data_IF_155256814137
#
_entry.id   IF_155256814137
#
_cell.length_a   1.000
_cell.length_b   1.000
_cell.length_c   1.000
_cell.angle_alpha   90.00
_cell.angle_beta   90.00
_cell.angle_gamma   90.00
#
_symmetry.space_group_name_H-M   'P 1'
#
loop_
_entity.id
_entity.type
_entity.pdbx_description
1 polymer ?
#
# COMPACT_ATOMS: atom_id res chain seq x y z
N UNK A 1 -9.68 -5.06 3.90
CA UNK A 1 -8.56 -5.10 3.80
C UNK A 1 -9.01 -3.96 2.55
N UNK A 2 -8.11 -3.13 2.22
CA UNK A 2 -8.16 -1.91 0.91
C UNK A 2 -7.04 -2.48 -0.27
N UNK A 3 -7.29 -1.44 -1.36
CA UNK A 3 -6.21 -1.18 -2.27
C UNK A 3 -4.93 -0.88 -1.56
N UNK A 4 -3.83 -1.56 -1.76
CA UNK A 4 -2.30 -1.53 -1.39
C UNK A 4 -1.07 -2.31 -2.01
N UNK A 5 -1.21 -2.08 -3.96
CA UNK A 5 -0.27 -2.53 -4.86
C UNK A 5 1.30 -2.76 -4.56
N UNK A 6 2.13 -3.24 -4.67
CA UNK A 6 3.60 -2.92 -5.28
C UNK A 6 3.79 -3.56 -5.97
N UNK A 7 4.37 -3.12 -7.58
CA UNK A 7 5.03 -4.03 -8.23
C UNK A 7 5.94 -3.13 -8.36
N UNK A 8 7.27 -3.86 -8.56
CA UNK A 8 8.86 -3.21 -8.95
C UNK A 8 9.11 -3.89 -10.46
N UNK A 9 9.52 -3.19 -10.93
CA UNK A 9 10.55 -3.03 -12.10
C UNK A 9 11.62 -2.29 -11.82
N UNK A 10 12.95 -3.07 -13.02
CA UNK A 10 13.99 -2.60 -12.86
C UNK A 10 14.10 -0.84 -13.10
N UNK A 11 13.49 -0.09 -13.40
CA UNK A 11 13.51 1.45 -13.64
C UNK A 11 12.57 2.21 -12.66
N UNK A 12 11.31 1.52 -11.77
CA UNK A 12 10.46 2.18 -10.94
C UNK A 12 10.02 0.98 -9.95
N UNK A 13 9.25 1.62 -8.85
CA UNK A 13 8.37 0.76 -7.71
C UNK A 13 7.18 1.75 -8.39
N UNK A 14 6.22 0.95 -8.72
CA UNK A 14 4.40 0.93 -8.17
C UNK A 14 3.70 1.17 -7.46
N UNK A 15 3.09 1.62 -6.85
CA UNK A 15 2.56 1.79 -5.65
C UNK A 15 0.93 2.15 -6.25
N UNK A 16 0.05 0.94 -5.97
CA UNK A 16 -1.59 1.16 -6.37
C UNK A 16 -1.95 1.34 -5.23
N UNK A 17 -3.10 2.69 -4.46
CA UNK A 17 -4.00 2.54 -3.52
C UNK A 17 -5.17 3.14 -3.75
N UNK A 18 -6.18 2.99 -3.26
CA UNK A 18 -7.92 3.34 -3.05
C UNK A 18 -7.94 4.36 -2.20
N UNK A 19 -9.15 5.12 -1.99
CA UNK A 19 -9.22 6.27 -1.07
C UNK A 19 -10.49 5.56 0.04
N UNK A 20 -10.88 4.57 0.14
CA UNK A 20 -11.88 4.23 1.29
C UNK A 20 -11.63 3.73 2.42
N UNK A 21 -11.82 4.29 3.20
CA UNK A 21 -11.68 3.83 4.86
C UNK A 21 -13.45 3.34 5.26
N UNK A 22 -13.29 2.26 5.94
CA UNK A 22 -14.34 1.54 5.89
C UNK A 22 -14.29 1.00 7.36
N UNK A 23 -15.77 1.16 8.03
CA UNK A 23 -16.19 0.44 9.06
C UNK A 23 -16.45 -1.17 9.19
N UNK A 24 -16.99 -1.97 9.80
CA UNK A 24 -16.60 -3.19 10.01
C UNK A 24 -18.06 -3.58 8.93
N UNK A 25 -18.88 -3.27 8.53
CA UNK A 25 -20.26 -3.83 7.73
C UNK A 25 -19.86 -3.02 6.34
N UNK A 26 -18.60 -2.70 6.34
CA UNK A 26 -17.88 -2.25 5.32
C UNK A 26 -18.64 -0.97 4.33
N UNK A 27 -19.24 0.05 4.99
CA UNK A 27 -19.72 1.26 5.13
C UNK A 27 -18.42 2.47 4.85
N UNK A 28 -18.49 2.87 3.65
CA UNK A 28 -17.81 4.29 3.64
C UNK A 28 -17.56 4.75 4.87
N UNK A 29 -16.27 5.24 5.43
CA UNK A 29 -16.23 6.12 6.85
C UNK A 29 -15.58 7.58 6.45
N UNK A 30 -14.55 6.75 5.14
CA UNK A 30 -14.20 8.23 4.69
C UNK A 30 -13.43 8.06 3.53
N UNK A 31 -13.62 9.35 2.67
CA UNK A 31 -12.67 9.20 1.16
C UNK A 31 -11.47 9.64 1.76
N UNK A 32 -9.67 8.82 1.36
CA UNK A 32 -8.66 9.89 1.53
C UNK A 32 -7.41 9.05 0.96
N UNK A 33 -6.47 10.09 0.30
CA UNK A 33 -5.17 8.94 0.35
C UNK A 33 -4.73 7.82 1.46
N UNK A 34 -3.94 7.03 0.58
CA UNK A 34 -2.97 6.02 1.81
C UNK A 34 -1.41 5.94 1.88
N UNK A 35 -0.85 7.02 0.57
CA UNK A 35 0.36 6.95 0.48
C UNK A 35 0.99 8.12 1.22
N UNK A 36 2.10 8.34 2.06
CA UNK A 36 3.08 9.51 2.18
C UNK A 36 4.33 9.46 1.41
N UNK A 37 4.63 10.09 0.73
CA UNK A 37 6.06 10.51 -0.21
C UNK A 37 6.69 11.63 0.51
N UNK A 38 7.56 10.92 0.37
CA UNK A 38 9.41 11.69 0.77
C UNK A 38 10.02 11.65 -0.40
N UNK A 39 9.91 12.82 -1.02
CA UNK A 39 10.58 13.27 -2.23
C UNK A 39 12.22 13.23 -2.23
N UNK A 40 12.48 13.75 -1.13
CA UNK A 40 13.90 13.61 -1.27
C UNK A 40 14.79 12.39 -1.13
N UNK A 41 14.34 11.48 -0.45
CA UNK A 41 14.51 9.85 -0.06
C UNK A 41 13.86 9.27 -1.30
N UNK A 42 13.68 9.79 -2.94
CA UNK A 42 13.06 8.77 -3.39
C UNK A 42 11.95 8.09 -2.89
N UNK A 43 10.81 8.14 -1.91
CA UNK A 43 10.34 6.86 -1.81
C UNK A 43 9.28 7.24 -1.36
N UNK A 44 8.16 6.34 -1.93
CA UNK A 44 6.73 6.25 -1.04
C UNK A 44 5.92 5.04 -0.38
N UNK A 45 5.19 5.25 0.52
CA UNK A 45 4.84 4.49 2.09
C UNK A 45 3.33 4.30 1.89
N UNK A 46 2.65 3.20 0.88
CA UNK A 46 1.77 2.76 1.12
C UNK A 46 1.07 2.31 2.49
N UNK A 47 -0.02 2.69 3.07
CA UNK A 47 -0.44 2.31 4.33
C UNK A 47 -1.98 1.56 4.14
N UNK A 48 -2.19 0.45 4.90
CA UNK A 48 -3.35 -0.28 4.98
C UNK A 48 -3.71 -1.23 6.25
N UNK A 49 -4.75 -0.80 6.70
CA UNK A 49 -5.13 -2.06 8.07
C UNK A 49 -6.62 -1.54 8.61
N UNK A 50 -6.10 -1.45 9.95
CA UNK A 50 -7.45 -1.23 10.95
C UNK A 50 -6.77 -0.22 11.88
N UNK A 51 -7.28 0.45 12.35
CA UNK A 51 -7.38 1.58 13.90
C UNK A 51 -7.41 3.15 13.34
N UNK A 52 -6.95 3.40 14.07
CA UNK A 52 -7.56 5.29 14.13
C UNK A 52 -6.17 6.18 13.61
N UNK A 53 -4.93 5.22 13.39
CA UNK A 53 -3.86 5.92 12.66
C UNK A 53 -3.91 6.30 11.05
N UNK A 54 -3.67 7.45 10.20
CA UNK A 54 -3.74 7.87 9.48
C UNK A 54 -2.39 8.09 8.58
N UNK A 55 -2.11 8.05 7.38
CA UNK A 55 -0.99 8.66 6.50
C UNK A 55 -0.65 10.05 7.14
N UNK A 56 -1.96 10.83 7.35
CA UNK A 56 -1.49 12.06 7.38
C UNK A 56 -0.44 12.71 8.71
N UNK A 57 -1.72 11.76 9.43
CA UNK A 57 -1.09 11.63 10.83
C UNK A 57 0.67 10.78 11.31
N UNK A 58 0.86 9.77 10.65
CA UNK A 58 2.16 9.91 10.77
C UNK A 58 2.74 10.21 9.45
N UNK A 59 2.56 11.14 8.88
CA UNK A 59 3.47 11.83 7.95
C UNK A 59 4.03 13.35 8.29
N UNK A 60 2.70 14.14 9.01
CA UNK A 60 3.25 15.00 10.22
C UNK A 60 4.03 14.50 11.51
N UNK A 61 4.10 13.27 11.97
CA UNK A 61 4.52 13.17 13.13
C UNK A 61 6.28 12.83 12.61
N UNK A 62 5.96 12.17 11.04
CA UNK A 62 8.17 12.55 10.65
C UNK A 62 8.30 14.09 10.23
N UNK A 63 7.64 14.54 10.13
CA UNK A 63 8.05 15.88 9.28
C UNK A 63 8.36 16.95 10.78
N UNK A 64 7.87 16.91 11.19
CA UNK A 64 8.20 17.15 13.14
C UNK A 64 9.06 16.72 13.71
N UNK A 65 9.22 15.63 13.40
CA UNK A 65 10.60 15.10 14.49
C UNK A 65 11.54 15.18 13.35
N UNK A 66 12.19 15.81 12.31
CA UNK A 66 12.59 15.68 10.95
C UNK A 66 13.11 14.38 10.22
N UNK A 67 12.42 13.30 10.21
CA UNK A 67 12.66 11.87 9.97
C UNK A 67 12.69 12.35 8.49
N UNK A 68 12.00 13.04 7.87
CA UNK A 68 12.09 13.38 6.26
C UNK A 68 13.45 14.08 5.89
N UNK A 69 14.16 14.85 6.96
CA UNK A 69 15.44 15.46 6.41
C UNK A 69 16.53 14.44 6.55
N UNK A 70 16.60 12.91 6.98
CA UNK A 70 17.50 11.59 6.38
C UNK A 70 17.70 11.21 5.63
N UNK A 71 18.82 10.34 5.30
CA UNK A 71 19.49 9.65 4.26
C UNK A 71 18.12 8.20 4.55
N UNK A 72 18.02 7.86 3.32
CA UNK A 72 17.75 6.68 3.08
C UNK A 72 17.97 5.84 4.19
N UNK A 73 18.88 5.16 4.23
CA UNK A 73 19.25 4.25 5.41
C UNK A 73 18.65 4.43 6.92
N UNK A 74 18.36 5.66 6.99
CA UNK A 74 18.46 6.68 8.39
C UNK A 74 16.96 6.74 8.43
N UNK A 75 16.54 7.42 7.68
CA UNK A 75 14.98 7.19 7.68
C UNK A 75 14.19 5.93 7.39
N UNK A 76 14.80 4.90 7.17
CA UNK A 76 14.35 3.74 7.50
C UNK A 76 14.43 3.19 8.82
N UNK A 77 15.47 3.24 8.98
CA UNK A 77 15.76 2.92 10.68
C UNK A 77 14.79 3.82 11.89
N UNK A 78 14.57 5.17 11.32
CA UNK A 78 13.82 6.20 12.50
C UNK A 78 12.25 5.49 11.58
N UNK A 79 11.72 5.29 10.55
CA UNK A 79 10.46 5.21 10.55
C UNK A 79 10.08 3.75 11.12
N UNK A 80 10.88 2.76 11.24
CA UNK A 80 10.59 1.40 11.64
C UNK A 80 10.24 1.76 13.35
N UNK A 81 10.97 2.96 13.81
CA UNK A 81 10.73 2.96 14.98
C UNK A 81 9.66 3.77 15.45
N UNK A 82 9.52 4.57 14.81
CA UNK A 82 8.02 5.40 14.88
C UNK A 82 6.83 4.42 14.57
N UNK A 83 7.10 3.35 13.82
CA UNK A 83 5.84 2.55 13.75
C UNK A 83 5.61 1.70 14.92
N UNK A 84 6.87 1.22 15.58
CA UNK A 84 6.69 0.29 16.77
C UNK A 84 6.49 1.05 18.09
N UNK A 85 6.91 2.01 17.86
CA UNK A 85 6.25 2.88 18.96
C UNK A 85 4.47 3.68 18.43
N UNK A 86 3.95 4.33 18.01
CA UNK A 86 2.50 4.13 17.32
C UNK A 86 2.06 2.83 17.54
N UNK A 87 2.63 1.79 16.90
CA UNK A 87 1.85 0.88 16.99
C UNK A 87 2.37 -0.42 17.91
N UNK A 88 2.68 -0.49 18.82
CA UNK A 88 3.22 -1.05 20.12
C UNK A 88 2.46 -2.80 20.17
N UNK A 89 3.54 -3.70 20.33
CA UNK A 89 3.01 -4.98 20.13
C UNK A 89 1.64 -5.63 21.03
N UNK A 90 1.92 -4.84 22.31
CA UNK A 90 0.89 -5.38 23.67
C UNK A 90 -0.21 -4.47 23.36
N UNK A 91 -0.52 -3.54 22.28
CA UNK A 91 -1.88 -3.03 22.10
C UNK A 91 -2.65 -3.88 21.76
N UNK A 92 -4.09 -3.95 22.88
CA UNK A 92 -4.95 -4.64 22.97
C UNK A 92 -6.37 -3.51 22.93
N UNK A 93 -7.76 -4.28 22.38
CA UNK A 93 -9.06 -3.14 22.30
C UNK A 93 -8.90 -2.40 21.03
N UNK A 94 -9.56 -0.93 21.54
CA UNK A 94 -9.41 0.19 20.81
C UNK A 94 -8.10 0.58 20.53
N UNK A 95 -7.41 0.44 21.11
CA UNK A 95 -5.93 0.89 20.89
C UNK A 95 -5.33 0.21 19.94
N UNK A 96 -5.32 -1.13 19.48
CA UNK A 96 -4.66 -1.63 18.57
C UNK A 96 -4.80 -1.17 17.38
N UNK A 97 -3.67 -1.23 16.61
CA UNK A 97 -2.97 -0.58 15.60
C UNK A 97 -2.82 -1.99 14.33
N UNK A 98 -3.17 -2.40 13.69
CA UNK A 98 -3.25 -3.45 12.64
C UNK A 98 -2.65 -2.68 11.39
N UNK A 99 -1.36 -2.74 11.07
CA UNK A 99 -0.74 -1.94 10.03
C UNK A 99 -0.06 -2.51 8.83
N UNK A 100 -0.37 -2.53 7.71
CA UNK A 100 0.85 -2.91 7.17
C UNK A 100 1.40 -1.69 5.95
N UNK A 101 2.42 -1.68 5.81
CA UNK A 101 2.76 -0.48 5.26
C UNK A 101 4.10 -1.12 4.34
N UNK A 102 3.79 -0.60 3.07
CA UNK A 102 4.38 -1.44 1.59
C UNK A 102 5.27 0.02 0.83
N UNK A 103 6.06 0.03 1.00
CA UNK A 103 7.29 1.00 0.36
C UNK A 103 7.82 0.56 -0.90
N UNK A 104 7.53 1.90 -1.72
CA UNK A 104 8.49 1.53 -3.18
C UNK A 104 9.64 2.78 -2.49
N UNK A 105 10.91 2.21 -3.35
CA UNK A 105 11.69 3.00 -3.48
C UNK A 105 12.78 2.88 -4.45
N UNK A 106 13.66 4.04 -4.97
CA UNK A 106 14.49 3.69 -5.69
C UNK A 106 16.07 4.37 -4.84
N UNK A 107 16.60 3.02 -4.78
CA UNK A 107 17.71 2.89 -4.30
C UNK A 107 18.80 3.76 -5.21
N UNK A 108 19.98 4.80 -4.84
CA UNK A 108 20.41 5.84 -5.76
C UNK A 108 21.99 4.85 -5.80
N UNK A 109 22.19 3.80 -4.37
CA UNK A 109 23.55 3.23 -4.79
C UNK A 109 23.55 1.89 -5.85
N UNK A 110 22.28 1.33 -5.73
CA UNK A 110 21.90 0.00 -6.90
C UNK A 110 21.30 0.36 -8.20
N UNK A 111 20.91 1.57 -8.57
CA UNK A 111 20.24 2.50 -9.80
C UNK A 111 19.42 1.18 -9.68
N UNK A 112 18.72 1.65 -8.79
CA UNK A 112 17.08 0.35 -9.53
C UNK A 112 16.32 0.54 -8.61
N UNK A 113 14.81 0.46 -8.62
CA UNK A 113 13.65 0.22 -8.11
C UNK A 113 13.77 -0.83 -6.89
N UNK A 114 13.49 -0.88 -6.02
CA UNK A 114 13.30 -1.78 -4.69
C UNK A 114 12.04 -1.58 -3.86
N UNK A 115 11.82 -2.77 -3.23
CA UNK A 115 10.20 -2.82 -2.74
C UNK A 115 10.33 -3.68 -1.04
N UNK A 116 9.75 -3.00 -0.65
CA UNK A 116 9.95 -3.42 0.77
C UNK A 116 8.43 -3.32 1.81
N UNK A 117 8.41 -4.29 2.28
CA UNK A 117 7.20 -4.13 3.34
C UNK A 117 7.35 -4.24 5.21
N UNK A 118 6.87 -3.57 5.81
CA UNK A 118 6.87 -3.79 7.04
C UNK A 118 5.48 -3.94 7.66
N UNK A 119 5.20 -4.65 8.80
CA UNK A 119 3.41 -4.90 9.15
C UNK A 119 3.71 -5.01 10.85
N UNK A 120 2.60 -4.60 11.21
CA UNK A 120 2.67 -5.24 13.01
C UNK A 120 1.62 -6.34 12.81
N UNK A 121 2.02 -7.01 14.29
CA UNK A 121 1.31 -8.38 14.32
C UNK A 121 0.28 -8.57 13.78
N UNK A 122 -0.41 -9.74 13.47
CA UNK A 122 -1.59 -10.09 12.84
C UNK A 122 -1.50 -9.81 11.03
N UNK A 123 -0.85 -9.07 10.77
CA UNK A 123 -0.70 -8.29 9.69
C UNK A 123 0.12 -8.81 8.31
N UNK A 124 1.38 -9.52 9.02
CA UNK A 124 2.31 -9.96 7.67
C UNK A 124 1.62 -11.99 7.58
N UNK A 125 2.68 -11.81 6.46
CA UNK A 125 2.32 -13.31 6.28
C UNK A 125 2.73 -14.18 7.48
N UNK A 126 2.49 -15.16 7.36
CA UNK A 126 3.25 -16.44 8.34
C UNK A 126 4.27 -16.84 8.32
N UNK A 127 5.03 -17.12 8.96
CA UNK A 127 7.01 -17.03 9.48
C UNK A 127 7.83 -15.87 8.88
N UNK A 128 7.17 -14.92 8.87
CA UNK A 128 7.33 -13.13 8.72
C UNK A 128 7.47 -11.97 10.02
N UNK A 129 8.90 -12.10 10.43
CA UNK A 129 8.49 -10.98 12.22
C UNK A 129 7.85 -9.72 11.68
N UNK A 130 7.26 -8.84 12.60
CA UNK A 130 6.63 -7.81 12.41
C UNK A 130 7.45 -7.16 12.85
N UNK A 131 7.72 -5.62 12.29
CA UNK A 131 8.94 -4.43 12.52
C UNK A 131 9.81 -5.11 11.82
N UNK A 132 9.97 -5.95 11.46
CA UNK A 132 10.77 -5.89 10.23
C UNK A 132 10.55 -5.57 8.66
N UNK A 133 12.02 -5.13 8.19
CA UNK A 133 11.88 -4.68 6.41
C UNK A 133 12.18 -6.14 5.98
N UNK A 134 10.99 -6.42 4.96
CA UNK A 134 11.00 -7.80 4.27
C UNK A 134 10.70 -7.06 2.66
N UNK A 135 11.76 -7.80 2.28
CA UNK A 135 11.80 -7.28 0.43
C UNK A 135 10.71 -7.72 -0.38
N UNK A 136 9.94 -7.00 -0.96
CA UNK A 136 9.23 -7.45 -1.83
C UNK A 136 9.12 -6.83 -3.42
N UNK A 137 9.25 -7.94 -4.05
CA UNK A 137 9.27 -7.52 -5.45
C UNK A 137 7.84 -7.03 -5.86
N UNK A 138 6.61 -7.86 -5.49
CA UNK A 138 5.14 -8.34 -5.87
C UNK A 138 4.84 -7.91 -4.37
N UNK A 139 3.56 -6.78 -4.29
CA UNK A 139 2.43 -7.13 -3.19
C UNK A 139 0.94 -7.28 -4.16
N UNK A 140 0.26 -7.72 -4.33
CA UNK A 140 -1.35 -7.54 -4.77
C UNK A 140 -2.29 -7.54 -4.07
N UNK A 141 -2.78 -6.57 -3.06
CA UNK A 141 -3.56 -6.54 -1.70
C UNK A 141 -4.58 -5.63 -2.26
N UNK A 142 -6.19 -6.27 -2.59
CA UNK A 142 -6.21 -7.59 -2.52
C UNK A 142 -5.73 -8.52 -3.40
N UNK A 143 -6.24 -9.63 -3.06
CA UNK A 143 -5.21 -10.91 -4.46
C UNK A 143 -6.04 -11.22 -4.80
N UNK A 144 -6.33 -10.99 -6.23
CA UNK A 144 -6.82 -11.92 -7.05
C UNK A 144 -6.23 -12.55 -8.05
N UNK A 145 -6.80 -13.39 -8.16
CA UNK A 145 -6.57 -14.30 -9.56
C UNK A 145 -6.35 -14.05 -10.43
N UNK A 146 -4.71 -14.34 -11.75
CA UNK A 146 -4.20 -13.28 -12.53
C UNK A 146 -5.03 -13.57 -13.67
N UNK A 147 -5.68 -14.60 -13.87
CA UNK A 147 -7.05 -15.04 -14.88
C UNK A 147 -8.15 -13.89 -14.93
N UNK A 148 -8.36 -13.58 -13.26
CA UNK A 148 -9.87 -12.43 -13.74
C UNK A 148 -8.78 -10.57 -14.03
N UNK A 149 -7.84 -11.07 -13.76
CA UNK A 149 -7.22 -9.37 -14.19
C UNK A 149 -7.19 -9.18 -15.11
N UNK A 150 -6.28 -10.95 -16.32
CA UNK A 150 -5.86 -10.43 -17.65
C UNK A 150 -5.72 -11.36 -18.36
N UNK A 151 -7.12 -12.43 -18.11
CA UNK A 151 -7.63 -13.40 -18.89
C UNK A 151 -6.49 -14.23 -19.15
N UNK A 152 -6.52 -15.27 -20.42
CA UNK A 152 -5.69 -15.62 -20.88
C UNK A 152 -4.05 -15.32 -20.98
N UNK A 153 -4.17 -13.83 -21.04
CA UNK A 153 -2.75 -13.38 -21.11
C UNK A 153 -1.54 -13.96 -19.82
N UNK A 154 -0.63 -14.51 -20.29
CA UNK A 154 0.60 -15.01 -19.31
C UNK A 154 1.49 -13.55 -19.04
N UNK A 155 1.24 -12.59 -17.96
CA UNK A 155 1.64 -11.54 -17.90
C UNK A 155 2.82 -12.05 -16.66
N UNK A 156 4.18 -11.58 -16.80
CA UNK A 156 5.20 -11.20 -15.52
C UNK A 156 5.06 -9.89 -14.76
N UNK A 157 4.26 -9.26 -14.04
CA UNK A 157 4.14 -7.85 -13.59
C UNK A 157 5.39 -7.13 -13.43
N UNK A 158 6.72 -8.27 -13.00
CA UNK A 158 7.90 -7.01 -13.15
C UNK A 158 8.77 -6.92 -14.02
N UNK A 159 8.22 -7.66 -15.29
CA UNK A 159 8.90 -7.21 -16.59
C UNK A 159 8.03 -6.21 -16.92
N UNK A 160 8.81 -4.54 -17.82
CA UNK A 160 8.72 -3.89 -18.41
C UNK A 160 7.96 -3.84 -19.90
N UNK A 161 8.65 -5.59 -20.63
CA UNK A 161 8.11 -5.73 -21.80
C UNK A 161 6.71 -6.37 -21.57
N UNK A 162 6.41 -7.04 -19.99
CA UNK A 162 5.11 -7.78 -20.48
C UNK A 162 3.88 -6.96 -19.44
N UNK A 163 4.29 -6.01 -18.84
CA UNK A 163 3.43 -5.53 -17.91
C UNK A 163 3.80 -3.82 -18.02
N UNK A 164 2.90 -3.29 -18.69
CA UNK A 164 2.14 -1.76 -18.47
C UNK A 164 1.91 -1.15 -17.10
N UNK A 165 2.35 -0.76 -16.35
CA UNK A 165 1.71 0.01 -14.96
C UNK A 165 0.68 0.45 -14.99
N UNK A 166 0.37 1.46 -16.17
CA UNK A 166 -0.62 2.12 -16.35
C UNK A 166 -2.10 1.39 -16.57
N UNK A 167 -1.91 0.37 -18.42
CA UNK A 167 -3.10 -0.26 -18.60
C UNK A 167 -3.42 -0.99 -17.96
N UNK A 168 -2.52 -2.12 -17.66
CA UNK A 168 -2.55 -3.69 -16.96
C UNK A 168 -2.82 -3.50 -15.47
N UNK A 169 -1.81 -1.96 -14.83
CA UNK A 169 -2.19 -2.32 -13.62
C UNK A 169 -3.88 -1.58 -13.42
N UNK A 170 -4.41 -0.41 -13.88
CA UNK A 170 -5.90 -0.84 -14.02
C UNK A 170 -6.53 -1.80 -14.42
N UNK A 171 -6.38 -2.91 -15.33
CA UNK A 171 -6.99 -4.05 -15.24
C UNK A 171 -7.28 -4.64 -14.05
N UNK A 172 -6.08 -4.78 -13.45
CA UNK A 172 -5.82 -5.31 -12.13
C UNK A 172 -6.56 -4.90 -10.88
N UNK A 173 -6.34 -3.43 -10.96
CA UNK A 173 -7.46 -2.53 -9.97
C UNK A 173 -8.87 -2.79 -9.87
N UNK A 174 -9.37 -2.92 -11.32
CA UNK A 174 -10.87 -2.90 -11.77
C UNK A 174 -11.30 -4.45 -11.03
N UNK A 175 -10.14 -5.69 -11.33
CA UNK A 175 -10.36 -6.89 -11.19
C UNK A 175 -10.32 -6.87 -9.34
N UNK A 176 -9.40 -6.57 -8.96
CA UNK A 176 -9.60 -6.18 -7.19
C UNK A 176 -10.43 -6.00 -6.60
N UNK A 177 -11.53 -4.67 -7.25
CA UNK A 177 -12.52 -4.19 -7.11
C UNK A 177 -13.89 -4.59 -6.92
N UNK A 178 -13.83 -5.50 -8.43
CA UNK A 178 -14.97 -6.23 -8.42
C UNK A 178 -14.97 -7.67 -7.13
N UNK A 179 -14.07 -8.13 -6.94
CA UNK A 179 -13.82 -8.78 -5.83
C UNK A 179 -14.89 -8.86 -4.80
N UNK A 180 -15.97 -9.65 -4.53
CA UNK A 180 -16.69 -9.85 -3.53
C UNK A 180 -16.64 -10.41 -2.38
N UNK A 181 -15.36 -11.34 -1.84
CA UNK A 181 -15.17 -12.11 -1.32
C UNK A 181 -14.05 -11.85 0.18
N UNK A 182 -14.46 -12.19 1.40
CA UNK A 182 -14.03 -12.64 2.26
C UNK A 182 -12.82 -13.30 2.32
N UNK A 183 -11.59 -13.32 3.07
CA UNK A 183 -10.62 -14.13 3.30
C UNK A 183 -10.93 -14.88 3.87
N UNK A 184 -10.85 -16.91 3.00
CA UNK A 184 -10.73 -17.79 3.27
C UNK A 184 -8.91 -18.10 4.24
N UNK A 185 -9.24 -17.57 5.27
CA UNK A 185 -8.50 -17.74 6.59
C UNK A 185 -8.44 -17.05 7.54
N UNK A 186 -9.50 -17.33 8.24
CA UNK A 186 -10.20 -16.49 9.57
C UNK A 186 -10.47 -14.55 10.21
N UNK A 187 -9.90 -14.27 9.26
CA UNK A 187 -10.65 -13.23 9.08
C UNK A 187 -11.55 -12.73 8.37
N UNK A 188 -12.62 -12.49 9.56
CA UNK A 188 -13.85 -11.94 8.95
C UNK A 188 -13.95 -10.27 8.18
N UNK A 189 -14.63 -9.87 7.08
CA UNK A 189 -14.33 -8.64 6.18
C UNK A 189 -13.95 -8.50 5.21
N UNK A 190 -14.44 -8.79 4.10
CA UNK A 190 -14.02 -8.53 2.34
C UNK A 190 -13.21 -7.69 2.10
N UNK A 191 -12.25 -7.43 1.19
CA UNK A 191 -11.82 -6.54 0.71
C UNK A 191 -12.08 -5.29 -0.01
N UNK A 192 -12.44 -3.65 0.14
CA UNK A 192 -13.04 -3.25 -0.47
C UNK A 192 -11.69 -2.30 -1.13
N UNK A 193 -12.23 -1.66 -2.14
CA UNK A 193 -11.98 -0.46 -2.89
C UNK A 193 -12.68 0.54 -3.28
N UNK A 194 -12.40 1.58 -2.77
CA UNK A 194 -13.59 2.74 -3.62
C UNK A 194 -13.06 3.95 -3.10
N UNK A 195 -13.37 4.93 -4.04
CA UNK A 195 -12.84 6.13 -4.22
C UNK A 195 -12.08 5.85 -5.77
N UNK A 196 -11.18 7.01 -5.66
CA UNK A 196 -10.27 6.93 -6.85
C UNK A 196 -8.69 6.33 -6.49
N UNK A 197 -8.43 6.03 -7.53
CA UNK A 197 -7.39 4.58 -7.52
C UNK A 197 -6.24 5.40 -7.99
N UNK A 198 -5.26 5.79 -7.22
CA UNK A 198 -4.01 6.45 -7.07
C UNK A 198 -2.68 5.72 -7.64
N UNK A 199 -2.23 5.77 -8.99
CA UNK A 199 -0.58 4.95 -9.41
C UNK A 199 0.55 6.01 -8.70
N UNK A 200 0.87 5.94 -7.78
CA UNK A 200 2.43 6.57 -7.12
C UNK A 200 3.73 5.58 -7.87
N UNK A 201 4.47 6.10 -8.55
CA UNK A 201 5.43 6.00 -9.09
C UNK A 201 6.75 6.80 -8.50
N UNK A 202 7.75 5.58 -7.99
CA UNK A 202 9.21 5.74 -7.41
C UNK A 202 10.36 5.58 -8.26
N UNK A 203 10.85 6.30 -8.95
CA UNK A 203 11.73 6.50 -9.63
C UNK A 203 13.21 6.76 -9.61
N UNK A 204 13.94 6.94 -10.70
CA UNK A 204 15.54 7.66 -10.83
C UNK A 204 15.03 9.13 -11.02
N UNK A 205 13.55 9.93 -11.30
CA UNK A 205 13.57 11.01 -11.49
C UNK A 205 12.94 11.79 -11.04
N UNK A 206 12.37 10.86 -9.44
CA UNK A 206 11.38 11.26 -8.20
C UNK A 206 10.49 10.42 -7.99
N UNK A 207 9.45 11.01 -7.71
CA UNK A 207 8.02 10.86 -6.93
C UNK A 207 7.17 11.19 -7.61
N UNK A 208 6.07 10.55 -8.72
CA UNK A 208 5.23 11.18 -9.04
C UNK A 208 4.11 10.78 -9.36
N UNK A 209 2.48 11.00 -9.46
CA UNK A 209 1.45 10.86 -9.07
C UNK A 209 0.64 10.84 -10.12
N UNK A 210 -0.29 9.96 -10.35
CA UNK A 210 -1.12 9.55 -11.44
C UNK A 210 -2.23 9.26 -10.95
N UNK A 211 -3.46 9.97 -11.30
CA UNK A 211 -4.56 9.42 -11.06
C UNK A 211 -5.24 8.70 -12.28
N UNK A 212 -4.81 7.15 -11.79
CA UNK A 212 -5.39 6.04 -12.69
C UNK A 212 -7.04 6.36 -12.59
N UNK A 213 -7.57 6.27 -12.01
CA UNK A 213 -9.26 6.09 -12.08
C UNK A 213 -9.63 7.03 -11.22
N UNK A 214 -10.86 7.77 -11.77
CA UNK A 214 -11.47 8.63 -10.89
C UNK A 214 -12.78 7.70 -10.73
N UNK A 215 -13.56 8.02 -9.51
CA UNK A 215 -15.15 7.41 -9.55
C UNK A 215 -15.64 7.87 -7.81
N UNK A 216 -16.73 8.29 -8.74
CA UNK A 216 -18.01 8.62 -7.30
C UNK A 216 -18.30 7.63 -6.36
N UNK A 217 -17.53 7.75 -5.34
CA UNK A 217 -17.77 6.88 -4.10
C UNK A 217 -18.40 8.37 -2.82
N UNK A 218 -19.21 7.72 -2.11
CA UNK A 218 -19.89 8.49 -1.49
C UNK A 218 -19.49 7.88 0.35
N UNK A 219 -19.25 9.09 0.82
CA UNK A 219 -19.30 8.46 2.91
C UNK A 219 -20.90 8.19 2.74
N UNK A 220 -20.77 7.37 4.04
CA UNK A 220 -21.98 6.33 4.40
C UNK A 220 -22.85 5.67 3.33
N UNK A 221 -22.34 5.17 1.77
CA UNK A 221 -22.32 4.29 0.83
C UNK A 221 -21.77 2.92 0.83
N UNK A 222 -21.97 2.07 0.73
CA UNK A 222 -20.87 0.56 0.38
C UNK A 222 -20.28 1.38 -0.51
N UNK A 223 -19.30 0.74 -1.00
CA UNK A 223 -18.55 0.57 -2.45
C UNK A 223 -19.60 -0.11 -3.47
N UNK A 224 -19.69 0.40 -4.45
CA UNK A 224 -19.62 -0.13 -5.78
C UNK A 224 -19.10 -0.91 -6.64
N UNK A 225 -19.21 -1.89 -7.56
CA UNK A 225 -18.36 -2.55 -7.95
C UNK A 225 -17.48 -1.97 -9.14
#
# INVERSE_FOLDING_TARGET
>A
MSLANLIVQPQAAYLYTDQGYYDRNGVILRLGHKIMPFLDQRLAIAMVGSGKLTPTIIFDLIEARGIDQLGQIDFLAAFRNLVRELCPEDASGPDKEDRRFVIGIYGHKQRRALGLTIFTPDMGPEGKAPYQYHPADIIIAPMVPPSEAFGARRINVTSPASFDPRVDGRALVDAQRRKRTGWSHGVADGSRVAGDILLTVVSADGVNFEMLQMRNAQVGAQPTP
#
